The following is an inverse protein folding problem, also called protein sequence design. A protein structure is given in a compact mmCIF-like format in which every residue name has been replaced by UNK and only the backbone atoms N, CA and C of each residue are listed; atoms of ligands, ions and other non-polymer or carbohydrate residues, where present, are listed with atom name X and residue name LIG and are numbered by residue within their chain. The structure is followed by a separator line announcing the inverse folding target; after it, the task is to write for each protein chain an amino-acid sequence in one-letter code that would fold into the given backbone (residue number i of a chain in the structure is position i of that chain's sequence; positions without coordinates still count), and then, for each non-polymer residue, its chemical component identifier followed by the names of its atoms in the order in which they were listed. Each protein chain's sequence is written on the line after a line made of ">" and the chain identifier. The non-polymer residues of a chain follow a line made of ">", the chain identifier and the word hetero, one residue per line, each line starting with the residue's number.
data_IF_334645444434
#
_entry.id   IF_334645444434
#
_cell.length_a   1.000
_cell.length_b   1.000
_cell.length_c   1.000
_cell.angle_alpha   90.00
_cell.angle_beta   90.00
_cell.angle_gamma   90.00
#
_symmetry.space_group_name_H-M   'P 1'
#
loop_
_entity.id
_entity.type
_entity.pdbx_description
1 polymer ?
#
# COMPACT_ATOMS: atom_id res chain seq x y z
N UNK A 1 60.66 -13.77 -94.52
CA UNK A 1 59.44 -13.58 -94.21
C UNK A 1 58.66 -12.17 -95.56
N UNK A 2 57.82 -12.27 -96.49
CA UNK A 2 57.59 -11.67 -97.05
C UNK A 2 56.80 -10.09 -96.25
N UNK A 3 57.08 -9.46 -96.50
CA UNK A 3 56.46 -7.64 -96.15
C UNK A 3 55.18 -7.79 -95.77
N UNK A 4 54.53 -8.53 -96.31
CA UNK A 4 52.91 -8.95 -96.65
C UNK A 4 52.40 -9.63 -95.39
N UNK A 5 53.56 -10.45 -94.57
CA UNK A 5 53.57 -11.22 -93.63
C UNK A 5 53.62 -10.21 -92.38
N UNK A 6 54.25 -9.58 -92.39
CA UNK A 6 54.27 -8.54 -91.12
C UNK A 6 53.50 -7.61 -90.94
N UNK A 7 52.69 -6.89 -92.38
CA UNK A 7 51.63 -6.32 -92.71
C UNK A 7 50.11 -7.02 -91.59
N UNK A 8 50.08 -8.18 -92.51
CA UNK A 8 48.96 -9.04 -91.90
C UNK A 8 48.92 -9.01 -90.58
N UNK A 9 50.18 -9.81 -89.65
CA UNK A 9 50.37 -10.09 -88.22
C UNK A 9 49.97 -8.14 -87.33
N UNK A 10 50.80 -7.21 -87.62
CA UNK A 10 50.50 -5.77 -87.37
C UNK A 10 48.66 -5.43 -87.24
N UNK A 11 47.71 -6.08 -88.49
CA UNK A 11 46.51 -5.31 -88.76
C UNK A 11 45.87 -6.98 -87.76
N UNK A 12 46.39 -7.87 -87.10
CA UNK A 12 45.34 -8.92 -86.77
C UNK A 12 46.11 -8.31 -84.95
N UNK A 13 47.13 -7.86 -84.86
CA UNK A 13 47.30 -7.30 -83.23
C UNK A 13 46.75 -6.30 -83.13
N UNK A 14 46.31 -5.08 -84.36
CA UNK A 14 45.48 -4.29 -83.69
C UNK A 14 44.27 -4.14 -83.39
N UNK A 15 43.57 -5.65 -84.70
CA UNK A 15 41.92 -5.82 -83.99
C UNK A 15 42.18 -6.71 -82.48
N UNK A 16 42.95 -7.21 -82.57
CA UNK A 16 42.92 -8.06 -81.14
C UNK A 16 42.86 -7.14 -79.94
N UNK A 17 43.90 -5.93 -80.18
CA UNK A 17 43.98 -4.50 -79.13
C UNK A 17 42.67 -4.34 -79.14
N UNK A 18 42.23 -3.46 -80.52
CA UNK A 18 40.59 -3.28 -80.46
C UNK A 18 39.99 -4.02 -79.61
N UNK A 19 39.29 -5.60 -80.06
CA UNK A 19 38.58 -6.42 -79.23
C UNK A 19 38.87 -6.23 -77.81
N UNK A 20 40.04 -6.69 -77.33
CA UNK A 20 40.44 -6.55 -75.67
C UNK A 20 39.96 -5.31 -74.85
N UNK A 21 40.30 -3.95 -75.94
CA UNK A 21 39.95 -2.56 -75.17
C UNK A 21 38.62 -2.59 -75.44
N UNK A 22 37.78 -3.06 -76.53
CA UNK A 22 36.16 -3.11 -76.17
C UNK A 22 35.73 -4.02 -75.45
N UNK A 23 36.28 -5.13 -75.32
CA UNK A 23 36.17 -5.72 -73.73
C UNK A 23 36.20 -5.71 -72.49
N UNK A 24 36.70 -4.88 -72.35
CA UNK A 24 37.24 -4.09 -71.20
C UNK A 24 36.50 -2.81 -70.73
N UNK A 25 36.34 -2.57 -71.53
CA UNK A 25 34.69 -0.99 -71.98
C UNK A 25 33.68 -1.54 -71.35
N UNK A 26 33.23 -2.69 -71.65
CA UNK A 26 32.07 -3.41 -71.79
C UNK A 26 32.26 -4.06 -70.53
N UNK A 27 33.10 -4.32 -70.40
CA UNK A 27 33.42 -5.40 -68.59
C UNK A 27 33.17 -4.15 -67.66
N UNK A 28 33.54 -2.82 -67.84
CA UNK A 28 33.90 -1.56 -66.84
C UNK A 28 32.49 -1.07 -66.81
N UNK A 29 31.79 -0.95 -67.78
CA UNK A 29 30.39 -0.44 -67.93
C UNK A 29 29.10 -1.03 -67.45
N UNK A 30 29.42 -2.65 -67.34
CA UNK A 30 28.33 -3.87 -66.97
C UNK A 30 29.04 -3.59 -65.07
N UNK A 31 30.17 -3.98 -64.67
CA UNK A 31 30.35 -3.27 -63.67
C UNK A 31 30.14 -2.24 -62.46
N UNK A 32 29.78 -0.82 -63.73
CA UNK A 32 29.62 0.24 -62.91
C UNK A 32 27.95 0.43 -62.83
N UNK A 33 27.45 -0.48 -63.84
CA UNK A 33 25.86 -0.60 -63.63
C UNK A 33 25.26 -1.73 -62.41
N UNK A 34 26.07 -2.59 -62.05
CA UNK A 34 25.78 -3.42 -61.28
C UNK A 34 26.01 -2.87 -59.90
N UNK A 35 27.14 -2.21 -59.39
CA UNK A 35 27.59 -1.44 -58.75
C UNK A 35 26.44 -0.37 -57.95
N UNK A 36 25.87 0.45 -58.75
CA UNK A 36 24.74 1.57 -58.70
C UNK A 36 23.61 0.60 -58.64
N UNK A 37 23.81 -0.34 -59.06
CA UNK A 37 21.86 -1.21 -58.58
C UNK A 37 21.92 -1.74 -57.23
N UNK A 38 23.52 -2.33 -57.05
CA UNK A 38 23.52 -2.80 -55.77
C UNK A 38 23.62 -1.81 -54.66
N UNK A 39 24.27 -0.36 -54.37
CA UNK A 39 24.38 1.01 -53.51
C UNK A 39 22.63 1.20 -53.75
N UNK A 40 21.88 1.25 -54.59
CA UNK A 40 20.56 1.44 -54.54
C UNK A 40 19.88 0.97 -54.04
N UNK A 41 19.94 -0.36 -53.80
CA UNK A 41 19.60 -1.90 -53.24
C UNK A 41 20.27 -1.99 -52.08
N UNK A 42 21.26 -1.62 -51.42
CA UNK A 42 21.53 -1.76 -50.18
C UNK A 42 21.22 -0.28 -49.87
N UNK A 43 20.88 1.05 -50.18
CA UNK A 43 20.55 2.20 -49.52
C UNK A 43 19.32 1.95 -49.19
N UNK A 44 17.95 1.54 -50.25
CA UNK A 44 16.56 0.60 -49.75
C UNK A 44 16.72 0.37 -48.52
N UNK A 45 17.89 -0.97 -48.48
CA UNK A 45 17.26 -1.89 -47.47
C UNK A 45 17.64 -0.80 -46.10
N UNK A 46 18.43 -0.40 -46.09
CA UNK A 46 19.27 0.28 -45.36
C UNK A 46 18.28 1.48 -44.35
N UNK A 47 17.46 2.08 -45.53
CA UNK A 47 16.64 2.89 -44.92
C UNK A 47 15.16 1.72 -44.30
N UNK A 48 14.62 1.13 -44.33
CA UNK A 48 13.91 0.25 -44.28
C UNK A 48 14.03 -0.55 -42.98
N UNK A 49 15.36 -1.24 -42.55
CA UNK A 49 16.13 -1.13 -41.55
C UNK A 49 15.85 0.25 -40.46
N UNK A 50 16.00 1.08 -40.77
CA UNK A 50 16.30 1.98 -40.01
C UNK A 50 14.70 2.82 -39.50
N UNK A 51 13.96 2.68 -39.92
CA UNK A 51 12.30 3.27 -40.02
C UNK A 51 11.94 2.06 -39.10
N UNK A 52 12.27 0.65 -39.33
CA UNK A 52 11.91 -0.41 -38.60
C UNK A 52 12.15 0.00 -37.22
N UNK A 53 13.59 0.30 -37.32
CA UNK A 53 14.21 0.36 -36.28
C UNK A 53 13.62 1.25 -35.20
N UNK A 54 13.03 2.77 -35.86
CA UNK A 54 12.58 4.08 -35.42
C UNK A 54 11.01 3.69 -34.76
N UNK A 55 10.63 2.64 -35.61
CA UNK A 55 8.70 2.50 -35.66
C UNK A 55 8.83 1.42 -34.28
N UNK A 56 9.95 1.05 -34.04
CA UNK A 56 9.91 -0.10 -32.97
C UNK A 56 10.35 0.05 -31.24
N UNK A 57 11.43 1.62 -31.85
CA UNK A 57 11.52 2.07 -30.57
C UNK A 57 10.62 2.71 -29.67
N UNK A 58 10.12 4.08 -30.60
CA UNK A 58 8.74 4.48 -30.49
C UNK A 58 7.81 3.66 -29.92
N UNK A 59 7.45 2.83 -30.39
CA UNK A 59 6.08 1.76 -29.92
C UNK A 59 6.73 0.97 -28.28
N UNK A 60 8.02 0.61 -28.09
CA UNK A 60 8.72 0.52 -27.21
C UNK A 60 8.40 1.71 -25.63
N UNK A 61 9.14 2.59 -26.44
CA UNK A 61 9.21 4.01 -25.45
C UNK A 61 7.19 4.42 -25.03
N UNK A 62 6.44 3.95 -25.77
CA UNK A 62 5.10 4.69 -25.63
C UNK A 62 4.48 3.28 -24.80
N UNK A 63 4.55 1.77 -25.25
CA UNK A 63 4.11 0.73 -24.45
C UNK A 63 5.11 0.80 -22.55
N UNK A 64 6.36 2.05 -22.81
CA UNK A 64 7.09 1.76 -21.35
C UNK A 64 6.46 3.09 -20.76
N UNK A 65 5.70 3.80 -21.07
CA UNK A 65 5.24 5.29 -20.25
C UNK A 65 3.70 4.88 -20.11
N UNK A 66 3.07 3.70 -20.93
CA UNK A 66 1.37 3.89 -20.87
C UNK A 66 1.78 2.85 -19.41
N UNK A 67 2.35 1.73 -19.49
CA UNK A 67 2.62 0.78 -18.00
C UNK A 67 3.43 1.58 -17.14
N UNK A 68 4.53 1.83 -16.76
CA UNK A 68 4.38 3.34 -15.71
C UNK A 68 3.11 3.94 -14.93
N UNK A 69 2.44 4.81 -16.18
CA UNK A 69 1.54 5.13 -15.86
C UNK A 69 0.37 4.30 -15.07
N UNK A 70 0.24 3.16 -15.43
CA UNK A 70 -0.76 2.35 -15.20
C UNK A 70 -0.21 1.74 -13.91
N UNK A 71 0.88 1.44 -13.79
CA UNK A 71 1.47 0.99 -12.42
C UNK A 71 1.29 2.08 -11.11
N UNK A 72 1.56 3.41 -11.56
CA UNK A 72 1.60 4.67 -10.42
C UNK A 72 -0.22 5.35 -10.30
N UNK A 73 -0.21 4.73 -11.13
CA UNK A 73 -2.21 5.00 -10.82
C UNK A 73 -2.79 3.71 -9.42
N UNK A 74 -2.29 2.43 -10.19
CA UNK A 74 -2.59 1.35 -9.46
C UNK A 74 -2.42 1.64 -7.79
N UNK A 75 -0.99 1.89 -8.15
CA UNK A 75 -0.36 2.67 -6.62
C UNK A 75 -0.93 3.34 -5.79
N UNK A 76 -1.12 4.32 -6.57
CA UNK A 76 -1.69 5.70 -6.10
C UNK A 76 -3.39 5.28 -5.37
N UNK A 77 -3.85 4.56 -5.81
CA UNK A 77 -5.20 3.88 -5.36
C UNK A 77 -5.09 2.77 -4.15
N UNK A 78 -4.33 2.01 -4.59
CA UNK A 78 -3.88 1.43 -3.01
C UNK A 78 -3.94 1.95 -1.98
N UNK A 79 -2.28 3.10 -2.12
CA UNK A 79 -2.28 3.64 -1.34
C UNK A 79 -3.30 4.41 -0.48
N UNK A 80 -4.59 4.99 -1.21
CA UNK A 80 -5.67 5.54 -0.99
C UNK A 80 -6.59 4.78 -0.19
N UNK A 81 -6.33 3.61 -0.83
CA UNK A 81 -7.58 2.85 -0.26
C UNK A 81 -7.07 2.09 1.13
N UNK A 82 -5.63 1.99 1.41
CA UNK A 82 -4.68 1.99 2.97
C UNK A 82 -4.87 2.64 3.81
N UNK A 83 -4.78 4.60 3.34
CA UNK A 83 -4.70 5.64 3.90
C UNK A 83 -6.60 5.61 4.82
N UNK A 84 -6.93 5.18 3.56
CA UNK A 84 -8.67 5.29 4.13
C UNK A 84 -9.27 4.22 5.35
N UNK A 85 -8.37 3.28 5.01
CA UNK A 85 -8.19 2.15 6.10
C UNK A 85 -8.00 2.19 7.65
N UNK A 86 -6.31 3.07 7.66
CA UNK A 86 -5.61 3.65 8.43
C UNK A 86 -6.69 4.67 9.41
N UNK A 87 -7.02 5.50 8.59
CA UNK A 87 -8.02 6.52 9.26
C UNK A 87 -9.07 5.88 10.10
N UNK A 88 -10.03 4.99 9.32
CA UNK A 88 -10.99 4.31 9.82
C UNK A 88 -11.07 3.24 11.24
N UNK A 89 -9.60 2.96 10.88
CA UNK A 89 -9.13 2.07 12.07
C UNK A 89 -8.87 2.94 13.46
N UNK A 90 -8.05 4.52 13.16
CA UNK A 90 -7.78 5.07 14.20
C UNK A 90 -9.11 5.97 14.83
N UNK A 91 -10.05 5.90 14.29
CA UNK A 91 -11.28 7.03 14.61
C UNK A 91 -12.40 5.42 15.22
N UNK A 92 -12.15 4.12 15.12
CA UNK A 92 -12.96 3.16 15.79
C UNK A 92 -12.03 3.18 17.29
N UNK A 93 -10.53 3.17 17.35
CA UNK A 93 -9.76 3.38 18.30
C UNK A 93 -10.13 4.41 19.15
N UNK A 94 -10.11 5.41 18.78
CA UNK A 94 -10.25 6.67 19.82
C UNK A 94 -11.62 6.53 20.02
N UNK A 95 -12.93 6.33 19.22
CA UNK A 95 -13.71 6.02 20.53
C UNK A 95 -14.12 5.18 21.22
N UNK A 96 -13.40 3.44 20.70
CA UNK A 96 -12.87 2.88 22.05
C UNK A 96 -12.03 3.49 23.09
N UNK A 97 -11.33 4.57 23.09
CA UNK A 97 -11.00 5.06 24.22
C UNK A 97 -11.93 5.92 24.74
N UNK A 98 -12.87 6.46 24.10
CA UNK A 98 -13.61 7.50 24.91
C UNK A 98 -14.28 6.21 25.73
N UNK A 99 -14.83 5.29 25.30
CA UNK A 99 -16.11 4.14 26.28
C UNK A 99 -15.42 4.04 27.03
N UNK A 100 -13.73 3.31 27.13
CA UNK A 100 -12.75 3.59 28.76
C UNK A 100 -13.07 4.06 28.99
N UNK A 101 -12.70 5.60 29.30
CA UNK A 101 -12.69 6.63 29.82
C UNK A 101 -13.96 6.58 30.48
N UNK A 102 -15.25 6.72 30.04
CA UNK A 102 -16.52 6.38 30.22
C UNK A 102 -16.67 5.60 31.62
N UNK A 103 -16.66 4.59 30.90
CA UNK A 103 -16.42 2.82 31.88
C UNK A 103 -15.74 4.13 33.18
N UNK A 104 -14.30 4.17 33.14
CA UNK A 104 -13.42 4.41 34.36
C UNK A 104 -13.94 5.82 35.12
N UNK A 105 -14.54 6.94 34.03
CA UNK A 105 -15.50 7.65 34.75
C UNK A 105 -16.97 7.71 35.64
N UNK A 106 -17.46 6.79 35.33
CA UNK A 106 -18.68 6.13 36.39
C UNK A 106 -18.43 5.17 37.01
N UNK A 107 -17.24 4.25 36.84
CA UNK A 107 -16.63 4.00 37.79
C UNK A 107 -16.37 4.39 39.49
N UNK A 108 -15.60 5.62 38.81
CA UNK A 108 -15.44 6.40 40.23
C UNK A 108 -16.31 7.19 40.66
N UNK A 109 -17.43 7.86 40.00
CA UNK A 109 -18.43 8.03 40.27
C UNK A 109 -19.59 7.31 41.23
N UNK A 110 -19.40 6.25 41.06
CA UNK A 110 -20.31 5.09 41.94
C UNK A 110 -19.67 4.55 43.14
N UNK A 111 -18.51 5.14 43.44
CA UNK A 111 -17.36 5.18 44.72
C UNK A 111 -17.09 6.78 45.49
N UNK A 112 -16.99 7.43 44.56
CA UNK A 112 -16.35 8.18 45.35
C UNK A 112 -17.31 10.05 44.70
N UNK A 113 -18.04 10.45 45.48
CA UNK A 113 -18.30 11.68 45.80
C UNK A 113 -17.47 12.66 46.21
N UNK A 114 -16.17 12.76 45.43
CA UNK A 114 -15.08 13.85 44.94
C UNK A 114 -15.63 15.33 44.68
N UNK A 115 -16.61 14.87 43.60
CA UNK A 115 -16.96 16.47 43.02
C UNK A 115 -18.64 16.91 43.54
N UNK A 116 -18.32 18.36 43.54
CA UNK A 116 -19.74 19.11 44.06
C UNK A 116 -21.39 18.87 43.32
N UNK A 117 -20.62 18.45 41.34
CA UNK A 117 -21.61 18.35 40.67
C UNK A 117 -22.28 16.49 40.83
N UNK A 118 -24.13 16.53 41.59
CA UNK A 118 -24.48 15.64 41.72
C UNK A 118 -25.02 14.86 40.07
N UNK A 119 -24.01 13.73 40.58
CA UNK A 119 -24.44 13.07 38.72
C UNK A 119 -25.43 11.42 38.67
N UNK A 120 -26.32 11.72 40.05
CA UNK A 120 -27.52 10.49 40.32
C UNK A 120 -26.91 9.90 41.18
N UNK A 121 -27.65 9.02 41.75
CA UNK A 121 -27.43 7.86 42.45
C UNK A 121 -26.12 7.20 42.63
N UNK A 122 -25.91 6.53 43.70
CA UNK A 122 -24.17 5.46 42.84
C UNK A 122 -24.77 4.21 42.16
N UNK A 123 -26.00 3.64 42.64
CA UNK A 123 -26.53 3.12 41.71
C UNK A 123 -26.55 3.09 40.09
N UNK A 124 -27.34 4.13 39.59
CA UNK A 124 -27.55 5.01 38.31
C UNK A 124 -25.69 5.17 37.85
N UNK A 125 -24.67 5.59 38.79
CA UNK A 125 -23.54 5.63 38.27
C UNK A 125 -23.01 4.43 37.73
N UNK A 126 -23.38 3.21 38.69
CA UNK A 126 -23.37 1.81 38.25
C UNK A 126 -24.25 1.48 37.21
N UNK A 127 -24.83 1.77 36.92
CA UNK A 127 -25.80 1.39 35.94
C UNK A 127 -25.13 1.83 34.49
N UNK A 128 -25.03 3.37 34.51
CA UNK A 128 -24.16 3.88 33.38
C UNK A 128 -22.52 3.06 33.30
N UNK A 129 -21.62 2.43 34.03
CA UNK A 129 -20.55 2.02 33.91
C UNK A 129 -20.86 0.90 33.40
N UNK A 130 -21.65 -0.38 33.78
CA UNK A 130 -22.22 -1.37 33.22
C UNK A 130 -22.61 -1.34 31.62
N UNK A 131 -23.67 -0.09 31.41
CA UNK A 131 -24.09 0.61 29.83
C UNK A 131 -22.61 0.50 28.81
N UNK A 132 -22.12 1.33 30.12
CA UNK A 132 -20.54 1.63 28.44
C UNK A 132 -19.60 0.25 28.59
N UNK A 133 -19.55 -0.64 29.60
CA UNK A 133 -18.92 -1.76 29.02
C UNK A 133 -19.39 -2.49 28.46
N UNK A 134 -20.48 -2.72 28.44
CA UNK A 134 -21.49 -3.32 27.28
C UNK A 134 -21.10 -2.76 25.31
N UNK A 135 -21.67 -1.63 25.72
CA UNK A 135 -21.51 -0.88 24.59
C UNK A 135 -19.67 -0.95 23.80
N UNK A 136 -18.95 -0.76 24.57
CA UNK A 136 -17.44 -1.59 24.53
C UNK A 136 -17.33 -2.76 24.41
N UNK A 137 -17.61 -3.65 24.72
CA UNK A 137 -18.19 -5.42 24.01
C UNK A 137 -18.59 -5.05 22.69
N UNK A 138 -19.73 -4.64 22.59
CA UNK A 138 -20.63 -4.62 21.35
C UNK A 138 -19.28 -3.48 20.08
N UNK A 139 -19.33 -2.78 20.60
CA UNK A 139 -18.32 -1.88 19.56
C UNK A 139 -17.13 -3.11 19.15
N UNK A 140 -16.14 -3.25 20.05
CA UNK A 140 -15.38 -4.24 19.95
C UNK A 140 -15.75 -5.35 18.87
N UNK A 141 -16.78 -6.16 18.86
CA UNK A 141 -17.00 -7.37 18.21
C UNK A 141 -17.61 -6.49 16.84
N UNK A 142 -17.86 -5.62 16.55
CA UNK A 142 -18.64 -4.71 15.84
C UNK A 142 -17.42 -4.77 14.68
N UNK A 143 -16.40 -3.48 14.93
CA UNK A 143 -15.20 -3.30 14.86
C UNK A 143 -14.24 -4.22 14.59
N UNK A 144 -14.07 -5.68 15.12
CA UNK A 144 -12.90 -6.88 14.99
C UNK A 144 -11.46 -5.75 14.59
N UNK A 145 -12.06 -5.74 13.48
CA UNK A 145 -10.64 -5.54 12.19
C UNK A 145 -10.08 -3.68 12.56
N UNK A 146 -10.46 -3.71 13.76
CA UNK A 146 -9.97 -2.25 14.62
C UNK A 146 -8.83 -2.72 15.72
N UNK A 147 -9.23 -3.57 16.35
CA UNK A 147 -8.90 -4.42 17.27
C UNK A 147 -8.17 -5.38 17.59
N UNK A 148 -7.80 -6.30 16.34
CA UNK A 148 -7.16 -7.48 15.89
C UNK A 148 -5.71 -7.45 16.70
N UNK A 149 -5.27 -6.50 16.84
CA UNK A 149 -3.88 -6.11 17.06
C UNK A 149 -3.59 -5.99 18.18
N UNK A 150 -4.16 -5.70 19.09
CA UNK A 150 -4.38 -5.40 20.57
C UNK A 150 -4.26 -6.69 21.28
N UNK A 151 -3.02 -6.96 21.64
CA UNK A 151 -2.37 -8.14 22.26
C UNK A 151 -3.22 -8.41 23.60
N UNK A 152 -3.75 -9.22 23.87
CA UNK A 152 -4.60 -9.66 24.81
C UNK A 152 -5.77 -8.86 25.22
N UNK A 153 -6.40 -8.46 24.33
CA UNK A 153 -7.94 -7.78 24.59
C UNK A 153 -8.70 -8.64 25.13
N UNK A 154 -9.23 -9.86 24.40
CA UNK A 154 -10.38 -10.95 25.40
C UNK A 154 -9.67 -10.70 27.08
N UNK A 155 -8.51 -11.29 27.08
CA UNK A 155 -7.82 -10.92 28.63
C UNK A 155 -8.15 -9.43 29.83
N UNK A 156 -7.87 -8.75 28.25
CA UNK A 156 -8.28 -7.01 28.92
C UNK A 156 -10.14 -6.96 29.34
N UNK A 157 -10.86 -7.87 28.22
CA UNK A 157 -12.44 -7.31 28.21
C UNK A 157 -12.82 -8.79 29.35
N UNK A 158 -12.57 -9.51 29.52
CA UNK A 158 -12.91 -10.66 30.75
C UNK A 158 -12.33 -9.92 31.94
N UNK A 159 -11.61 -9.50 32.33
CA UNK A 159 -10.58 -8.96 33.60
C UNK A 159 -11.92 -7.84 33.98
N UNK A 160 -12.59 -6.52 32.86
CA UNK A 160 -13.14 -5.28 33.04
C UNK A 160 -14.39 -5.95 33.40
N UNK A 161 -14.95 -6.63 32.05
CA UNK A 161 -16.32 -7.33 32.61
C UNK A 161 -16.27 -7.76 34.50
N UNK A 162 -15.52 -8.45 35.05
CA UNK A 162 -15.17 -9.31 36.47
C UNK A 162 -15.23 -7.97 36.85
N UNK A 163 -14.27 -6.75 37.17
CA UNK A 163 -14.41 -5.58 37.86
C UNK A 163 -16.02 -4.38 37.74
N UNK A 164 -16.37 -4.87 36.56
CA UNK A 164 -17.67 -4.26 36.55
C UNK A 164 -18.62 -4.67 37.09
N UNK A 165 -19.00 -5.97 37.01
CA UNK A 165 -19.93 -7.06 37.54
C UNK A 165 -19.72 -6.69 39.04
N UNK A 166 -18.52 -6.95 39.40
CA UNK A 166 -18.12 -6.87 40.65
C UNK A 166 -18.55 -5.75 41.65
N UNK A 167 -18.34 -4.31 41.35
CA UNK A 167 -18.28 -3.05 41.47
C UNK A 167 -19.99 -2.67 41.85
N UNK A 168 -20.75 -3.17 40.66
CA UNK A 168 -22.08 -3.00 40.21
C UNK A 168 -22.93 -3.92 41.45
N UNK A 169 -22.18 -5.03 41.85
CA UNK A 169 -22.97 -5.87 42.21
C UNK A 169 -23.13 -5.33 43.87
N UNK A 170 -21.95 -4.94 44.28
CA UNK A 170 -21.24 -4.11 46.04
C UNK A 170 -22.26 -2.73 45.80
N UNK A 171 -22.64 -2.26 45.00
CA UNK A 171 -23.34 -0.71 45.03
C UNK A 171 -24.86 -0.96 45.38
N UNK A 172 -25.07 -2.31 44.14
CA UNK A 172 -26.77 -2.69 44.86
C UNK A 172 -27.21 -3.22 46.22
N UNK A 173 -25.91 -3.10 47.28
CA UNK A 173 -26.00 -3.79 48.06
C UNK A 173 -26.80 -2.87 49.15
N UNK A 174 -27.72 -3.42 50.30
CA UNK A 174 -28.25 -2.81 51.16
C UNK A 174 -27.86 -1.96 51.69
N UNK A 175 -26.86 -2.09 52.34
CA UNK A 175 -25.83 -1.32 52.66
C UNK A 175 -24.54 -0.72 52.18
N UNK A 176 -24.51 0.08 51.04
CA UNK A 176 -23.82 0.57 50.55
C UNK A 176 -23.48 2.15 50.94
N UNK A 177 -22.18 2.08 51.57
CA UNK A 177 -21.76 3.60 52.51
C UNK A 177 -20.54 3.43 52.47
N UNK A 178 -19.91 4.53 52.58
CA UNK A 178 -18.19 4.93 52.93
C UNK A 178 -17.74 4.38 53.96
N UNK A 179 -18.38 3.30 54.83
CA UNK A 179 -18.12 2.38 56.14
C UNK A 179 -18.15 1.27 56.00
N UNK A 180 -19.30 0.51 55.38
CA UNK A 180 -19.39 -0.31 54.32
C UNK A 180 -18.21 -1.40 54.01
N UNK A 181 -18.09 -2.57 54.54
CA UNK A 181 -17.18 -3.43 53.70
C UNK A 181 -17.60 -3.66 52.17
N UNK A 182 -18.60 -2.99 51.64
CA UNK A 182 -18.90 -3.41 49.91
C UNK A 182 -18.43 -2.31 49.56
N UNK A 183 -18.75 -1.27 49.95
CA UNK A 183 -18.29 -0.03 49.74
C UNK A 183 -16.44 -0.17 49.55
N UNK A 184 -15.59 -0.19 50.90
CA UNK A 184 -14.28 -0.40 50.77
C UNK A 184 -13.45 -1.05 49.88
N UNK A 185 -14.32 -3.03 49.21
CA UNK A 185 -14.23 -3.72 48.62
C UNK A 185 -14.36 -3.13 46.99
N UNK A 186 -15.48 -2.56 46.95
CA UNK A 186 -15.34 -1.78 45.41
C UNK A 186 -14.30 -1.08 45.40
N UNK A 187 -14.02 0.11 46.09
CA UNK A 187 -13.00 0.99 45.88
C UNK A 187 -11.90 0.49 45.83
N UNK A 188 -11.28 -0.53 46.59
CA UNK A 188 -9.85 -1.76 45.94
C UNK A 188 -10.05 -1.88 44.81
N UNK A 189 -11.44 -2.90 44.10
CA UNK A 189 -11.47 -3.31 42.87
C UNK A 189 -11.22 -2.57 41.38
N UNK A 190 -11.47 -1.08 42.16
CA UNK A 190 -11.54 -0.36 40.93
C UNK A 190 -10.15 0.45 41.27
N UNK A 191 -9.57 0.72 42.29
CA UNK A 191 -7.93 1.00 41.97
C UNK A 191 -7.03 0.13 41.96
N UNK A 192 -7.31 -1.42 41.87
CA UNK A 192 -6.36 -2.55 41.69
C UNK A 192 -6.26 -3.08 40.43
N UNK A 193 -8.05 -2.93 40.22
CA UNK A 193 -8.71 -3.76 39.11
C UNK A 193 -9.02 -2.93 37.96
N UNK A 194 -10.20 -2.35 37.52
CA UNK A 194 -10.95 -1.36 36.85
C UNK A 194 -9.63 -0.86 36.36
N UNK A 195 -9.12 0.57 37.10
CA UNK A 195 -8.13 1.81 36.33
C UNK A 195 -6.88 1.58 36.19
N UNK A 196 -6.18 0.11 36.54
CA UNK A 196 -5.02 0.10 35.66
C UNK A 196 -5.67 -1.03 34.52
N UNK A 197 -6.49 -1.33 33.99
CA UNK A 197 -6.81 -2.01 32.77
C UNK A 197 -6.99 -1.21 31.84
N UNK A 198 -8.33 0.09 32.53
CA UNK A 198 -8.99 0.64 31.74
C UNK A 198 -7.18 1.73 30.97
N UNK A 199 -6.40 1.86 31.73
CA UNK A 199 -5.01 2.33 31.50
C UNK A 199 -4.30 1.89 30.52
N UNK A 200 -4.06 0.72 30.76
CA UNK A 200 -2.93 -0.28 30.20
C UNK A 200 -4.09 -0.21 28.54
N UNK A 201 -5.17 -0.63 28.42
CA UNK A 201 -6.14 -0.94 27.34
C UNK A 201 -5.75 0.49 26.49
N UNK A 202 -6.03 1.64 27.25
CA UNK A 202 -5.80 3.31 26.06
C UNK A 202 -4.17 3.42 25.98
N UNK A 203 -3.26 2.82 26.70
CA UNK A 203 -1.92 2.97 26.30
C UNK A 203 -1.86 1.49 25.11
N UNK A 204 -2.27 0.40 24.85
CA UNK A 204 -2.16 -0.13 23.83
C UNK A 204 -3.26 0.91 23.13
N UNK A 205 -3.99 1.02 22.93
CA UNK A 205 -4.93 1.51 22.07
C UNK A 205 -4.14 2.95 21.47
N UNK A 206 -3.36 3.55 22.26
CA UNK A 206 -2.53 4.99 21.73
C UNK A 206 -1.23 4.28 21.40
N UNK A 207 -0.53 2.98 21.46
CA UNK A 207 0.53 2.86 20.51
C UNK A 207 -0.10 2.09 19.21
N UNK A 208 -1.14 1.91 18.84
CA UNK A 208 -1.31 1.56 17.67
C UNK A 208 -2.12 2.66 16.66
N UNK A 209 -2.17 3.80 17.51
CA UNK A 209 -2.94 4.80 16.99
C UNK A 209 -1.64 5.69 16.47
N UNK A 210 0.16 5.55 17.12
CA UNK A 210 1.00 5.90 16.98
C UNK A 210 2.03 5.30 15.84
N UNK A 211 1.42 3.70 15.69
CA UNK A 211 2.04 3.24 14.61
C UNK A 211 1.54 2.94 13.02
N UNK A 212 0.21 3.59 12.67
CA UNK A 212 -0.19 3.75 11.65
C UNK A 212 -0.01 5.51 11.38
#
# INVERSE_FOLDING_TARGET
>A
MSTEVLSLLAVVATFINALALISVHRGNRIHSVLEGKFNRDHGKAENILNRQHEETENTLNRLHSETIAAINHSYSKEKHAANHLYTLKACHLENAGKIIGEIQFWAEKSISRRTRTEFGTDIEAASHMSKAFEDLSLYTMQYFFAFKEIVHLQKYMSKLTSSVNYIENMVHSNEYNSESENWKSAVVIFHEGLSPLTYALQEEIGKLMQKN
#
